data_IF_497707388568
#
_entry.id   IF_497707388568
#
_cell.length_a   1.000
_cell.length_b   1.000
_cell.length_c   1.000
_cell.angle_alpha   90.00
_cell.angle_beta   90.00
_cell.angle_gamma   90.00
#
_symmetry.space_group_name_H-M   'P 1'
#
loop_
_entity.id
_entity.type
_entity.pdbx_description
1 polymer ?
#
# COMPACT_ATOMS: atom_id res chain seq x y z
N UNK A 1 3.22 1.74 -9.70
CA UNK A 1 2.31 1.75 -9.41
C UNK A 1 1.74 0.93 -8.25
N UNK A 2 1.51 1.22 -7.07
CA UNK A 2 0.85 -0.28 -6.06
C UNK A 2 0.27 0.29 -5.31
N UNK A 3 -0.39 -0.53 -4.68
CA UNK A 3 -2.41 -0.38 -4.72
C UNK A 3 -2.84 -1.37 -3.55
N UNK A 4 -3.06 -0.34 -2.18
CA UNK A 4 -3.97 -0.80 -1.58
C UNK A 4 -4.95 0.35 -0.91
N UNK A 5 -6.18 0.05 -0.45
CA UNK A 5 -6.94 0.79 0.37
C UNK A 5 -7.76 1.95 -0.68
N UNK A 6 -7.25 3.41 -0.86
CA UNK A 6 -7.81 4.19 -1.66
C UNK A 6 -6.61 4.43 -3.05
N UNK A 7 -5.72 3.47 -3.14
CA UNK A 7 -4.92 3.24 -4.31
C UNK A 7 -5.72 3.05 -5.21
N UNK A 8 -6.23 1.92 -5.45
CA UNK A 8 -7.39 2.28 -6.89
C UNK A 8 -8.29 3.95 -7.37
N UNK A 9 -8.40 4.81 -6.82
CA UNK A 9 -8.83 6.09 -7.02
C UNK A 9 -7.26 6.75 -7.52
N UNK A 10 -6.57 6.67 -7.22
CA UNK A 10 -5.07 7.25 -7.45
C UNK A 10 -4.45 6.74 -8.58
N UNK A 11 -4.87 5.33 -8.77
CA UNK A 11 -4.38 4.64 -9.78
C UNK A 11 -5.29 5.72 -10.79
N UNK A 12 -6.28 5.17 -11.00
CA UNK A 12 -7.62 6.02 -11.83
C UNK A 12 -7.20 7.36 -12.12
N UNK A 13 -6.41 8.26 -11.31
CA UNK A 13 -5.40 9.27 -11.81
C UNK A 13 -4.78 9.20 -12.70
N UNK A 14 -3.64 8.47 -12.80
CA UNK A 14 -2.71 8.03 -13.42
C UNK A 14 -3.14 7.69 -14.78
N UNK A 15 -4.00 6.61 -14.66
CA UNK A 15 -4.51 5.98 -15.78
C UNK A 15 -4.93 7.35 -16.58
N UNK A 16 -5.68 8.55 -16.42
CA UNK A 16 -6.40 9.62 -16.69
C UNK A 16 -5.21 10.34 -17.01
N UNK A 17 -4.36 10.80 -16.33
CA UNK A 17 -3.10 11.73 -16.79
C UNK A 17 -2.15 10.71 -17.92
N UNK A 18 -1.86 9.82 -17.84
CA UNK A 18 -1.06 8.84 -18.71
C UNK A 18 -2.23 8.91 -19.92
N UNK A 19 -3.24 8.94 -20.38
CA UNK A 19 -3.79 8.70 -21.70
C UNK A 19 -5.07 10.20 -21.73
N UNK A 20 -4.39 11.07 -21.48
CA UNK A 20 -4.96 12.01 -21.15
C UNK A 20 -5.56 12.84 -22.49
N UNK A 21 -4.76 12.57 -23.77
CA UNK A 21 -5.06 12.92 -25.11
C UNK A 21 -6.66 12.40 -25.57
N UNK A 22 -6.27 10.87 -24.99
CA UNK A 22 -7.71 10.53 -25.43
C UNK A 22 -8.86 10.58 -24.72
N UNK A 23 -8.67 10.60 -23.47
CA UNK A 23 -10.07 10.72 -22.35
C UNK A 23 -10.19 12.46 -22.86
N UNK A 24 -9.27 13.58 -23.55
CA UNK A 24 -9.95 14.96 -23.84
C UNK A 24 -10.71 14.78 -25.06
N UNK A 25 -10.40 13.40 -26.16
CA UNK A 25 -11.34 13.76 -27.22
C UNK A 25 -12.30 12.51 -27.36
N UNK A 26 -12.40 11.17 -26.20
CA UNK A 26 -13.48 10.64 -25.85
C UNK A 26 -14.10 10.08 -24.69
N UNK A 27 -13.95 11.27 -23.69
CA UNK A 27 -14.07 11.64 -22.43
C UNK A 27 -15.79 11.00 -22.02
N UNK A 28 -16.72 11.82 -23.14
CA UNK A 28 -18.12 11.75 -23.17
C UNK A 28 -18.40 10.13 -23.73
N UNK A 29 -17.50 9.56 -24.76
CA UNK A 29 -17.91 8.19 -24.89
C UNK A 29 -17.72 7.18 -23.80
N UNK A 30 -16.28 7.52 -23.29
CA UNK A 30 -16.28 6.65 -21.76
C UNK A 30 -17.32 6.56 -20.58
N UNK A 31 -17.76 8.06 -20.23
CA UNK A 31 -18.70 8.38 -19.36
C UNK A 31 -19.74 7.25 -19.75
N UNK A 32 -20.06 7.40 -21.17
CA UNK A 32 -21.55 6.87 -21.57
C UNK A 32 -21.39 5.18 -21.72
N UNK A 33 -20.27 4.87 -21.72
CA UNK A 33 -19.83 3.30 -21.81
C UNK A 33 -19.96 2.65 -20.27
N UNK A 34 -19.77 3.71 -19.36
CA UNK A 34 -19.42 3.24 -17.98
C UNK A 34 -18.36 2.85 -17.90
N UNK A 35 -17.18 3.84 -18.70
CA UNK A 35 -15.69 3.27 -18.06
C UNK A 35 -15.20 3.36 -16.51
N UNK A 36 -14.60 3.09 -16.21
CA UNK A 36 -14.49 2.93 -14.61
C UNK A 36 -13.04 2.97 -14.35
N UNK A 37 -11.93 4.07 -14.56
CA UNK A 37 -10.77 4.15 -14.65
C UNK A 37 -9.99 3.55 -13.37
N UNK A 38 -10.89 3.73 -12.14
CA UNK A 38 -10.21 2.92 -11.22
C UNK A 38 -9.99 0.90 -11.10
N UNK A 39 -10.41 0.74 -12.15
CA UNK A 39 -10.00 -0.76 -12.47
C UNK A 39 -9.36 -0.85 -13.56
N UNK A 40 -8.72 0.19 -13.78
CA UNK A 40 -7.89 0.34 -15.04
C UNK A 40 -8.45 0.11 -16.44
N UNK A 41 -7.07 -0.11 -17.44
CA UNK A 41 -7.42 -0.49 -18.75
C UNK A 41 -7.67 -1.40 -19.09
N UNK A 42 -8.15 -1.93 -18.62
CA UNK A 42 -8.66 -3.31 -19.12
C UNK A 42 -10.20 -3.18 -18.23
N UNK A 43 -10.83 -2.49 -17.76
CA UNK A 43 -12.21 -2.17 -17.85
C UNK A 43 -12.23 -1.01 -18.91
N UNK A 44 -11.39 -0.32 -19.56
CA UNK A 44 -11.87 0.62 -20.89
C UNK A 44 -11.63 -0.35 -22.04
N UNK A 45 -10.80 -1.25 -21.95
CA UNK A 45 -10.71 -2.08 -23.15
C UNK A 45 -11.71 -2.73 -23.43
N UNK A 46 -12.60 -3.77 -22.36
CA UNK A 46 -13.71 -4.33 -22.11
C UNK A 46 -14.77 -3.58 -22.77
N UNK A 47 -14.94 -2.16 -22.48
CA UNK A 47 -16.37 -1.44 -22.58
C UNK A 47 -16.09 -0.97 -24.21
N UNK A 48 -14.67 -0.51 -24.56
CA UNK A 48 -14.70 -0.17 -26.06
C UNK A 48 -14.75 -1.14 -26.83
N UNK A 49 -14.52 -2.41 -26.76
CA UNK A 49 -14.62 -3.62 -27.24
C UNK A 49 -16.65 -4.01 -27.74
N UNK A 50 -17.55 -2.92 -27.38
CA UNK A 50 -18.40 -3.23 -27.46
C UNK A 50 -19.03 -2.28 -28.53
N UNK A 51 -18.04 -1.45 -28.97
CA UNK A 51 -18.51 -0.19 -29.50
C UNK A 51 -18.42 -1.12 -31.49
N UNK A 52 -19.19 -0.33 -32.36
CA UNK A 52 -18.79 -0.61 -33.99
C UNK A 52 -17.23 -0.38 -34.34
N UNK A 53 -17.10 -1.45 -35.45
CA UNK A 53 -15.73 -2.03 -35.05
C UNK A 53 -15.02 -0.22 -35.89
N UNK A 54 -15.74 -0.01 -36.66
CA UNK A 54 -14.43 1.22 -37.02
C UNK A 54 -14.54 2.71 -35.84
N UNK A 55 -15.53 2.79 -34.98
CA UNK A 55 -15.40 3.75 -33.54
C UNK A 55 -14.57 2.93 -32.91
N UNK A 56 -14.90 1.71 -32.66
CA UNK A 56 -13.28 1.17 -31.69
C UNK A 56 -11.96 1.26 -32.36
N UNK A 57 -11.87 0.80 -33.83
CA UNK A 57 -10.27 1.24 -34.40
C UNK A 57 -9.71 2.63 -33.58
N UNK A 58 -10.65 3.44 -33.98
CA UNK A 58 -10.15 4.64 -33.55
C UNK A 58 -10.18 5.01 -32.51
N UNK A 59 -10.92 4.49 -31.32
CA UNK A 59 -10.47 4.77 -29.94
C UNK A 59 -8.76 3.99 -29.53
N UNK A 60 -8.82 2.97 -30.06
CA UNK A 60 -7.83 1.92 -30.32
C UNK A 60 -6.12 2.99 -30.68
N UNK A 61 -6.71 3.66 -31.68
CA UNK A 61 -5.52 4.22 -32.30
C UNK A 61 -5.29 5.49 -31.46
N UNK A 62 -6.16 6.11 -30.89
CA UNK A 62 -5.99 7.14 -29.81
C UNK A 62 -5.02 6.88 -28.93
N UNK A 63 -5.72 6.13 -28.25
CA UNK A 63 -4.91 4.85 -27.42
C UNK A 63 -3.35 4.81 -27.24
N UNK A 64 -3.01 4.22 -28.18
CA UNK A 64 -1.45 3.81 -28.69
C UNK A 64 -1.28 4.88 -28.76
N UNK A 65 -1.75 5.95 -29.31
CA UNK A 65 -0.80 7.22 -29.96
C UNK A 65 -0.37 8.18 -28.58
N UNK A 66 -0.89 8.23 -27.12
CA UNK A 66 -0.74 8.00 -26.12
C UNK A 66 0.38 7.60 -25.64
N UNK A 67 1.17 6.39 -26.29
CA UNK A 67 2.42 6.53 -25.61
C UNK A 67 3.61 6.98 -26.60
N UNK A 68 3.63 7.58 -27.28
CA UNK A 68 4.57 8.20 -28.28
C UNK A 68 4.51 9.73 -26.94
N UNK A 69 5.77 9.84 -27.36
CA UNK A 69 6.30 10.56 -26.20
C UNK A 69 6.37 10.79 -24.62
N UNK A 70 6.04 9.54 -24.23
CA UNK A 70 5.84 9.58 -22.89
C UNK A 70 6.62 8.36 -22.35
N UNK A 71 7.00 8.28 -21.26
CA UNK A 71 7.54 7.21 -20.56
C UNK A 71 7.07 5.44 -21.00
N UNK A 72 8.33 4.69 -21.42
CA UNK A 72 7.06 3.61 -21.17
C UNK A 72 6.59 2.74 -19.97
N UNK A 73 5.77 2.37 -19.93
CA UNK A 73 5.03 1.44 -18.79
C UNK A 73 5.90 0.32 -18.68
N UNK A 74 6.25 0.23 -17.31
CA UNK A 74 6.57 -1.56 -16.82
C UNK A 74 5.20 -2.41 -17.16
N UNK A 75 5.86 -3.48 -17.60
CA UNK A 75 5.33 -5.08 -17.99
C UNK A 75 4.76 -5.69 -17.13
N UNK A 76 3.29 -6.22 -16.62
CA UNK A 76 3.22 -7.29 -16.12
C UNK A 76 3.24 -8.67 -16.72
N UNK A 77 2.63 -8.51 -18.27
CA UNK A 77 2.82 -9.96 -18.94
C UNK A 77 3.33 -8.91 -20.31
N UNK A 78 4.54 -9.18 -20.72
CA UNK A 78 4.97 -8.83 -21.91
C UNK A 78 4.83 -9.54 -23.12
N UNK A 79 4.41 -10.64 -23.02
CA UNK A 79 3.60 -11.94 -24.18
C UNK A 79 2.39 -11.08 -24.79
N UNK A 80 1.69 -11.05 -23.77
CA UNK A 80 0.10 -10.51 -23.84
C UNK A 80 -0.33 -9.03 -24.10
N UNK A 81 0.91 -8.02 -23.88
CA UNK A 81 1.09 -6.40 -23.63
C UNK A 81 0.59 -6.35 -22.65
N UNK A 82 0.44 -6.88 -21.45
CA UNK A 82 -0.58 -6.28 -20.35
C UNK A 82 0.58 -5.49 -20.07
N UNK A 83 0.12 -4.25 -19.67
CA UNK A 83 0.91 -2.79 -18.78
C UNK A 83 0.54 -3.06 -17.44
N UNK A 84 1.32 -2.35 -16.82
CA UNK A 84 1.10 -2.56 -15.31
C UNK A 84 -0.01 -1.18 -14.79
N UNK A 85 -0.31 -0.42 -15.91
CA UNK A 85 -2.05 0.24 -15.91
C UNK A 85 -3.34 -0.43 -16.29
N UNK A 86 -2.78 -2.25 -16.63
CA UNK A 86 -4.49 -2.84 -17.12
C UNK A 86 -4.75 -3.28 -15.87
N UNK A 87 -4.75 -4.12 -14.66
CA UNK A 87 -5.29 -3.55 -13.50
C UNK A 87 -4.92 -3.09 -12.03
N UNK A 88 -5.43 -2.36 -11.22
CA UNK A 88 -4.90 -2.36 -10.14
C UNK A 88 -4.21 -3.54 -9.08
N UNK A 89 -4.91 -4.52 -9.04
CA UNK A 89 -4.60 -5.95 -8.79
C UNK A 89 -3.49 -6.61 -9.56
N UNK A 90 -3.16 -6.25 -10.84
CA UNK A 90 -2.09 -7.04 -11.34
C UNK A 90 -0.38 -6.56 -10.69
N UNK A 91 -0.22 -5.51 -10.32
CA UNK A 91 0.57 -4.99 -9.12
C UNK A 91 0.46 -4.55 -7.64
N UNK A 92 0.70 -5.22 -6.96
CA UNK A 92 0.61 -4.90 -5.86
C UNK A 92 1.99 -5.05 -4.86
N UNK A 93 2.04 -3.58 -4.12
CA UNK A 93 2.98 -3.03 -3.40
C UNK A 93 3.99 -3.79 -2.77
N UNK A 94 3.22 -4.65 -1.89
CA UNK A 94 4.24 -5.97 -1.15
C UNK A 94 5.04 -6.90 -1.81
N UNK A 95 4.28 -7.37 -2.90
CA UNK A 95 5.52 -8.24 -3.91
C UNK A 95 6.29 -7.58 -4.77
N UNK A 96 5.58 -6.54 -5.57
CA UNK A 96 6.23 -6.00 -6.28
C UNK A 96 7.28 -5.01 -6.57
N UNK A 97 7.48 -4.62 -4.93
CA UNK A 97 8.31 -3.64 -4.95
C UNK A 97 9.43 -4.61 -4.63
N UNK A 98 9.47 -5.22 -3.50
CA UNK A 98 10.80 -6.38 -2.79
C UNK A 98 11.47 -7.10 -3.73
N UNK A 99 10.48 -7.17 -5.46
CA UNK A 99 11.12 -7.46 -6.50
C UNK A 99 11.76 -6.96 -7.07
N UNK A 100 11.02 -5.58 -7.23
CA UNK A 100 12.10 -4.56 -8.05
C UNK A 100 13.42 -4.76 -7.51
N UNK A 101 13.29 -4.09 -6.36
CA UNK A 101 14.73 -3.64 -5.23
C UNK A 101 16.13 -5.14 -5.73
N UNK A 102 15.56 -6.41 -5.14
CA UNK A 102 16.09 -7.44 -6.12
C UNK A 102 16.78 -7.80 -6.99
N UNK A 103 15.82 -7.20 -8.04
CA UNK A 103 16.45 -6.85 -9.67
C UNK A 103 17.08 -5.65 -9.85
N UNK A 104 17.49 -4.54 -9.01
CA UNK A 104 18.11 -3.68 -8.88
C UNK A 104 17.61 -2.40 -9.49
N UNK A 105 16.44 -2.53 -9.32
CA UNK A 105 15.74 -1.22 -9.21
C UNK A 105 14.88 -1.53 -10.74
N UNK A 106 14.60 -3.01 -11.61
CA UNK A 106 14.44 -2.77 -12.77
C UNK A 106 13.06 -3.65 -12.85
N UNK A 107 12.66 -3.49 -14.03
CA UNK A 107 11.19 -4.34 -14.26
C UNK A 107 11.51 -4.35 -16.22
N UNK A 108 10.43 -5.40 -16.61
CA UNK A 108 10.25 -5.50 -17.55
C UNK A 108 9.72 -4.97 -18.62
N UNK A 109 10.14 -4.59 -19.64
CA UNK A 109 9.84 -4.14 -20.60
C UNK A 109 9.15 -4.79 -22.00
N UNK A 110 8.49 -4.36 -23.01
CA UNK A 110 7.32 -4.68 -23.88
C UNK A 110 8.24 -6.09 -24.53
N UNK A 111 9.51 -6.07 -24.79
CA UNK A 111 10.08 -7.23 -25.33
C UNK A 111 10.79 -8.37 -23.90
N UNK A 112 10.36 -8.47 -22.85
CA UNK A 112 10.18 -9.20 -22.46
C UNK A 112 11.77 -8.39 -21.35
N UNK A 113 12.50 -7.67 -21.37
CA UNK A 113 14.23 -7.61 -21.13
C UNK A 113 13.85 -6.44 -19.89
N UNK A 114 14.80 -6.69 -18.55
CA UNK A 114 14.64 -5.49 -17.84
C UNK A 114 15.17 -4.66 -18.16
N UNK A 115 14.65 -3.02 -17.58
CA UNK A 115 14.86 -1.88 -17.69
C UNK A 115 14.52 -1.11 -16.53
N UNK A 116 15.51 0.10 -16.06
CA UNK A 116 15.43 0.92 -14.84
C UNK A 116 13.90 1.17 -14.95
N UNK A 117 13.45 1.37 -13.77
CA UNK A 117 12.10 1.59 -13.57
C UNK A 117 12.24 2.72 -12.36
N UNK A 118 10.80 3.67 -12.60
CA UNK A 118 10.46 4.72 -11.76
C UNK A 118 9.22 4.00 -10.87
N UNK A 119 9.75 3.73 -10.12
CA UNK A 119 8.46 3.29 -8.93
C UNK A 119 7.79 4.89 -8.54
N UNK A 120 6.50 4.53 -8.85
CA UNK A 120 5.26 5.43 -7.78
C UNK A 120 4.80 4.99 -7.08
N UNK A 121 5.19 5.47 -5.40
CA UNK A 121 4.42 4.97 -4.67
C UNK A 121 3.15 6.04 -3.76
N UNK A 122 1.61 5.85 -3.98
CA UNK A 122 1.06 7.34 -3.53
C UNK A 122 1.09 7.18 -2.10
N UNK A 123 1.14 6.03 -1.30
CA UNK A 123 1.43 6.14 0.06
C UNK A 123 2.68 6.55 0.62
N UNK A 124 2.76 7.75 0.75
CA UNK A 124 4.42 8.31 1.26
C UNK A 124 4.93 7.94 2.87
N UNK A 125 3.99 7.32 3.70
CA UNK A 125 4.49 6.78 5.06
C UNK A 125 5.48 5.34 4.49
N UNK A 126 4.01 4.60 3.51
CA UNK A 126 5.09 3.44 3.38
C UNK A 126 5.97 3.29 2.65
N UNK A 127 5.90 4.55 1.55
CA UNK A 127 7.28 4.65 0.47
C UNK A 127 8.73 4.81 1.33
N UNK A 128 8.65 5.12 2.29
CA UNK A 128 9.90 5.55 3.07
C UNK A 128 10.36 4.20 3.50
N UNK A 129 9.84 2.96 3.79
CA UNK A 129 10.69 1.96 4.51
C UNK A 129 11.26 1.52 3.19
N UNK A 130 10.62 1.54 2.25
CA UNK A 130 11.55 0.72 1.03
C UNK A 130 13.20 1.85 0.57
N UNK A 131 12.80 2.78 1.00
CA UNK A 131 13.98 3.94 0.58
C UNK A 131 15.08 4.21 1.91
N UNK A 132 14.72 3.50 3.37
CA UNK A 132 15.67 2.95 3.93
C UNK A 132 16.14 1.93 3.85
N UNK A 133 15.12 0.65 3.08
CA UNK A 133 16.26 -0.47 2.90
C UNK A 133 17.02 -0.17 1.76
N UNK A 134 16.76 0.69 0.49
CA UNK A 134 17.70 0.80 -0.43
C UNK A 134 18.79 1.42 -0.05
N UNK A 135 18.67 2.43 0.71
CA UNK A 135 19.93 2.79 1.26
C UNK A 135 20.79 2.15 2.40
N UNK A 136 19.77 1.46 3.24
CA UNK A 136 20.59 0.18 3.95
C UNK A 136 21.92 -0.56 3.01
N UNK A 137 20.82 -1.11 2.56
CA UNK A 137 21.69 -2.27 1.20
C UNK A 137 23.09 -1.73 0.36
N UNK A 138 23.02 -0.33 -0.10
CA UNK A 138 24.13 0.42 -0.83
C UNK A 138 24.84 0.40 0.46
N UNK A 139 25.02 0.52 1.12
CA UNK A 139 26.08 0.47 2.77
C UNK A 139 26.11 -0.81 2.88
N UNK A 140 25.37 -2.06 2.84
CA UNK A 140 26.22 -3.35 3.38
C UNK A 140 25.86 -4.41 2.58
N UNK A 141 25.72 -3.63 1.70
CA UNK A 141 25.28 -5.12 0.29
C UNK A 141 23.61 -6.07 0.91
N UNK A 142 23.85 -6.88 -0.03
CA UNK A 142 22.45 -8.24 0.47
C UNK A 142 22.86 -8.43 2.08
N UNK A 143 21.99 -9.20 2.27
CA UNK A 143 22.12 -10.18 3.07
C UNK A 143 22.25 -11.71 2.98
N UNK A 144 23.12 -12.37 3.91
CA UNK A 144 23.16 -13.61 3.48
C UNK A 144 22.44 -14.43 4.40
N UNK A 145 21.59 -14.98 3.72
CA UNK A 145 20.34 -15.80 4.76
C UNK A 145 20.60 -17.20 5.78
N UNK A 146 21.71 -17.28 5.78
CA UNK A 146 22.12 -18.15 6.55
C UNK A 146 22.71 -17.92 7.88
N UNK A 147 23.11 -15.44 7.64
CA UNK A 147 23.61 -15.54 9.02
C UNK A 147 23.12 -14.20 9.67
N UNK A 148 22.00 -13.98 8.72
CA UNK A 148 20.92 -12.43 8.86
C UNK A 148 19.94 -12.94 9.74
N UNK A 149 19.08 -12.34 10.92
CA UNK A 149 18.44 -12.10 11.66
C UNK A 149 16.97 -12.87 10.92
N UNK A 150 15.76 -12.94 11.71
CA UNK A 150 14.62 -12.81 11.23
C UNK A 150 13.42 -12.02 11.69
N UNK A 151 12.76 -11.54 11.17
CA UNK A 151 11.34 -10.75 11.71
C UNK A 151 10.29 -11.40 11.55
N UNK A 152 9.76 -12.56 12.33
CA UNK A 152 8.58 -12.85 12.48
C UNK A 152 7.61 -11.43 12.82
N UNK A 153 6.34 -11.77 12.48
CA UNK A 153 5.16 -10.66 12.45
C UNK A 153 4.19 -11.08 13.38
N UNK A 154 3.69 -10.17 14.50
CA UNK A 154 2.39 -10.39 14.76
C UNK A 154 1.39 -8.74 14.26
N UNK A 155 0.88 -9.47 13.52
CA UNK A 155 -0.80 -8.64 12.80
C UNK A 155 -1.78 -8.49 13.86
N UNK A 156 -2.40 -7.24 13.80
CA UNK A 156 -3.51 -6.96 13.92
C UNK A 156 -4.62 -7.19 12.95
N UNK A 157 -4.74 -8.47 12.82
CA UNK A 157 -6.10 -9.33 12.47
C UNK A 157 -7.11 -10.28 12.53
N UNK A 158 -6.88 -10.40 13.77
CA UNK A 158 -8.02 -11.22 14.46
C UNK A 158 -9.12 -11.05 14.22
N UNK A 159 -10.32 -11.27 14.48
CA UNK A 159 -11.76 -11.01 13.91
C UNK A 159 -12.45 -9.71 13.08
N UNK A 160 -11.36 -9.86 11.67
CA UNK A 160 -11.47 -8.36 11.05
C UNK A 160 -11.29 -7.33 11.80
N UNK A 161 -9.97 -7.07 12.45
CA UNK A 161 -9.58 -6.32 13.58
C UNK A 161 -9.37 -5.24 13.14
N UNK A 162 -8.66 -4.85 11.80
CA UNK A 162 -8.69 -3.51 10.86
C UNK A 162 -9.73 -4.01 9.43
N UNK A 163 -10.55 -2.86 8.94
CA UNK A 163 -11.34 -3.08 7.54
C UNK A 163 -10.28 -1.50 7.18
N UNK A 164 -9.44 -2.15 6.17
CA UNK A 164 -8.65 -0.79 5.56
C UNK A 164 -9.74 -0.39 4.38
N UNK A 165 -10.36 0.47 3.96
CA UNK A 165 -11.11 0.78 2.96
C UNK A 165 -11.50 -0.22 1.81
N UNK A 166 -12.66 -0.75 2.47
CA UNK A 166 -12.77 -1.31 1.31
C UNK A 166 -13.27 -0.35 0.39
N UNK A 167 -14.22 -0.29 -1.44
CA UNK A 167 -14.05 0.36 -2.03
C UNK A 167 -15.56 1.37 -1.39
N UNK A 168 -16.16 0.61 -1.22
CA UNK A 168 -17.36 1.62 -0.44
C UNK A 168 -17.38 2.50 0.61
N UNK A 169 -15.77 2.54 1.25
CA UNK A 169 -15.42 3.32 2.52
C UNK A 169 -14.39 4.24 1.91
N UNK A 170 -14.09 3.96 0.84
CA UNK A 170 -13.26 5.06 -0.05
C UNK A 170 -13.79 6.14 -0.91
N UNK A 171 -13.82 7.43 -1.47
CA UNK A 171 -14.21 7.95 -2.20
C UNK A 171 -13.36 9.17 -2.10
N UNK A 172 -13.99 9.61 -3.49
CA UNK A 172 -13.14 11.02 -3.97
C UNK A 172 -13.94 12.64 -3.18
N UNK A 173 -13.89 12.93 -3.01
CA UNK A 173 -14.71 14.68 -2.13
C UNK A 173 -14.71 15.68 -3.70
N UNK A 174 -15.90 15.77 -3.99
CA UNK A 174 -16.87 16.08 -5.32
C UNK A 174 -16.68 17.64 -4.74
N UNK A 175 -16.55 18.18 -3.67
CA UNK A 175 -16.75 19.82 -3.92
C UNK A 175 -16.38 19.91 -2.50
N UNK A 176 -16.01 21.39 -2.29
CA UNK A 176 -15.79 21.70 -0.86
C UNK A 176 -16.94 22.24 0.40
N UNK A 177 -16.26 21.58 0.92
CA UNK A 177 -17.08 21.32 2.33
C UNK A 177 -16.32 21.19 3.57
N UNK A 178 -17.44 19.81 4.28
CA UNK A 178 -17.40 19.59 5.90
C UNK A 178 -17.64 17.98 5.56
N UNK A 179 -17.12 17.17 6.01
CA UNK A 179 -17.67 15.96 6.16
C UNK A 179 -17.61 15.38 7.63
N UNK A 180 -18.83 15.01 8.30
CA UNK A 180 -19.27 14.95 8.96
C UNK A 180 -19.21 13.23 9.51
N UNK A 181 -18.99 12.64 10.54
CA UNK A 181 -19.54 11.20 10.99
C UNK A 181 -20.57 11.47 12.08
N UNK A 182 -21.84 11.25 12.35
CA UNK A 182 -22.69 11.32 13.25
C UNK A 182 -23.18 9.92 13.67
N UNK A 183 -23.16 10.32 14.83
CA UNK A 183 -24.08 8.74 15.28
C UNK A 183 -25.59 8.84 14.77
N UNK A 184 -25.93 7.84 14.22
CA UNK A 184 -27.05 7.96 13.81
C UNK A 184 -28.29 7.95 15.35
N UNK A 185 -28.16 7.38 16.09
CA UNK A 185 -29.46 6.99 17.20
C UNK A 185 -29.36 8.32 18.23
N UNK A 186 -28.54 8.84 18.07
CA UNK A 186 -28.24 10.40 18.83
C UNK A 186 -28.47 11.72 18.36
N UNK A 187 -27.99 11.68 16.87
CA UNK A 187 -27.49 12.63 16.18
C UNK A 187 -26.21 13.26 16.34
N UNK A 188 -25.48 13.12 17.46
CA UNK A 188 -24.31 13.84 17.45
C UNK A 188 -23.42 13.64 16.88
N UNK A 189 -22.33 14.73 16.23
CA UNK A 189 -21.48 14.48 15.90
C UNK A 189 -20.20 14.26 15.71
N UNK A 190 -19.71 12.86 15.62
CA UNK A 190 -18.57 12.29 16.15
C UNK A 190 -17.51 13.10 16.01
N UNK A 191 -16.71 13.36 14.81
CA UNK A 191 -16.10 13.76 14.22
C UNK A 191 -16.44 14.59 12.92
N UNK A 192 -15.87 15.70 12.93
CA UNK A 192 -16.01 16.84 11.94
C UNK A 192 -14.22 17.28 10.95
N UNK A 193 -14.54 17.08 10.07
CA UNK A 193 -13.53 17.89 8.83
C UNK A 193 -13.49 18.24 8.19
N UNK A 194 -12.97 19.51 7.63
CA UNK A 194 -12.94 20.32 6.59
C UNK A 194 -12.39 19.61 5.32
N UNK A 195 -12.97 19.41 4.25
CA UNK A 195 -12.49 18.76 2.96
C UNK A 195 -12.50 19.73 1.84
N UNK A 196 -11.72 19.38 0.78
CA UNK A 196 -11.69 20.03 -0.48
C UNK A 196 -11.77 19.18 -1.40
N UNK A 197 -12.06 19.79 -2.37
CA UNK A 197 -12.79 18.82 -3.90
C UNK A 197 -11.30 18.21 -4.56
N UNK A 198 -11.40 16.81 -4.48
CA UNK A 198 -9.91 15.90 -5.10
C UNK A 198 -9.75 15.35 -3.40
N UNK A 199 -9.73 15.42 -2.50
CA UNK A 199 -9.60 15.14 -1.69
C UNK A 199 -9.78 13.59 -1.54
N UNK A 200 -9.40 12.37 -0.78
CA UNK A 200 -9.59 11.02 -0.95
C UNK A 200 -9.84 10.88 0.99
N UNK A 201 -11.20 10.58 0.60
CA UNK A 201 -11.70 9.85 2.13
C UNK A 201 -11.48 8.61 2.35
N UNK A 202 -11.32 8.18 3.66
CA UNK A 202 -10.84 6.86 3.96
C UNK A 202 -10.97 6.67 5.12
N UNK A 203 -12.13 5.46 5.47
CA UNK A 203 -12.48 5.37 6.72
C UNK A 203 -11.73 3.89 7.04
N UNK A 204 -10.88 3.99 8.16
CA UNK A 204 -10.63 3.10 9.02
C UNK A 204 -11.06 2.19 10.14
N UNK A 205 -11.76 1.55 10.56
CA UNK A 205 -12.47 0.66 11.54
C UNK A 205 -11.46 -0.51 12.12
N UNK A 206 -11.37 -0.56 13.81
CA UNK A 206 -10.60 -1.48 14.23
C UNK A 206 -11.18 -1.84 15.55
N UNK A 207 -11.31 -2.64 16.06
CA UNK A 207 -12.02 -3.66 17.00
C UNK A 207 -11.32 -3.82 18.38
N UNK A 208 -11.95 -3.18 19.54
CA UNK A 208 -10.66 -2.71 20.54
C UNK A 208 -10.73 -4.28 21.08
N UNK A 209 -11.50 -4.65 21.35
CA UNK A 209 -11.08 -6.70 21.71
C UNK A 209 -9.91 -7.19 20.78
N UNK A 210 -9.92 -6.73 19.72
CA UNK A 210 -8.71 -7.27 19.21
C UNK A 210 -7.68 -6.59 18.68
N UNK A 211 -7.37 -5.40 19.69
CA UNK A 211 -6.24 -4.54 19.65
C UNK A 211 -5.71 -5.09 20.84
N UNK A 212 -6.50 -5.18 22.01
CA UNK A 212 -6.04 -5.91 23.19
C UNK A 212 -5.26 -7.43 22.85
N UNK A 213 -6.34 -8.28 22.22
CA UNK A 213 -5.70 -9.74 21.98
C UNK A 213 -3.87 -9.39 20.90
N UNK A 214 -4.24 -8.39 20.21
CA UNK A 214 -2.78 -8.41 19.71
C UNK A 214 -1.74 -7.77 20.75
N UNK A 215 -2.16 -6.75 21.30
CA UNK A 215 -1.05 -6.58 22.26
C UNK A 215 -0.53 -7.64 23.19
N UNK A 216 -1.36 -7.93 23.71
CA UNK A 216 -1.22 -9.95 24.55
C UNK A 216 -0.51 -10.51 23.75
N UNK A 217 -0.53 -10.97 22.58
CA UNK A 217 0.12 -11.81 21.79
C UNK A 217 1.38 -11.61 21.51
N UNK A 218 1.64 -10.16 21.20
CA UNK A 218 3.11 -9.54 21.20
C UNK A 218 3.90 -9.88 22.64
N UNK A 219 3.06 -9.32 23.90
CA UNK A 219 4.18 -9.56 25.09
C UNK A 219 4.46 -11.19 25.35
N UNK A 220 3.58 -12.12 24.71
CA UNK A 220 3.42 -13.50 25.24
C UNK A 220 4.77 -13.78 23.84
N UNK A 221 4.76 -13.48 22.89
CA UNK A 221 5.60 -13.72 21.87
C UNK A 221 7.52 -13.11 22.44
N UNK A 222 7.15 -12.18 22.84
CA UNK A 222 8.61 -11.42 23.59
C UNK A 222 8.65 -12.08 24.78
N UNK A 223 8.30 -12.45 25.76
CA UNK A 223 8.43 -13.33 27.16
C UNK A 223 8.62 -14.82 26.16
N UNK A 224 8.19 -15.36 25.65
CA UNK A 224 8.56 -17.33 25.23
C UNK A 224 9.65 -17.04 24.34
N UNK A 225 10.05 -16.01 23.46
CA UNK A 225 11.29 -16.00 22.79
C UNK A 225 12.29 -15.20 23.07
N UNK A 226 12.13 -13.86 24.15
CA UNK A 226 13.21 -13.42 25.14
C UNK A 226 13.60 -11.99 23.37
N UNK A 227 13.12 -12.05 22.38
CA UNK A 227 13.23 -10.98 21.19
C UNK A 227 12.78 -10.31 22.08
N UNK A 228 13.01 -8.69 21.02
CA UNK A 228 12.76 -6.99 21.21
C UNK A 228 11.15 -7.31 20.75
N UNK A 229 10.13 -6.48 21.02
CA UNK A 229 8.68 -6.52 19.86
C UNK A 229 8.95 -5.34 19.44
N UNK A 230 8.84 -4.79 18.32
CA UNK A 230 8.58 -3.15 18.10
C UNK A 230 7.04 -3.37 17.52
N UNK A 231 6.61 -2.18 18.00
CA UNK A 231 5.13 -1.84 16.95
C UNK A 231 5.52 -0.74 16.69
N UNK A 232 5.07 -1.31 14.96
CA UNK A 232 5.54 -0.08 14.03
C UNK A 232 4.07 0.94 14.12
N UNK A 233 4.20 2.22 14.46
CA UNK A 233 3.02 2.32 14.37
C UNK A 233 3.41 4.33 14.60
N UNK A 234 3.08 4.99 14.25
CA UNK A 234 3.46 6.65 13.49
C UNK A 234 2.08 7.37 14.32
N UNK A 235 2.69 8.14 15.10
CA UNK A 235 2.05 9.08 16.27
C UNK A 235 1.46 10.16 15.25
N UNK A 236 2.12 11.03 13.60
CA UNK A 236 1.29 11.67 12.90
C UNK A 236 0.48 10.79 12.00
N UNK A 237 -0.08 9.57 11.81
CA UNK A 237 -0.81 8.97 11.56
C UNK A 237 -2.20 9.11 12.38
N UNK A 238 -3.16 9.63 12.23
CA UNK A 238 -4.31 9.64 13.36
C UNK A 238 -5.24 8.61 13.57
N UNK A 239 -4.76 7.35 13.06
CA UNK A 239 -5.20 6.15 12.91
C UNK A 239 -4.51 5.24 13.50
N UNK A 240 -3.19 5.58 13.08
CA UNK A 240 -2.21 4.68 14.08
C UNK A 240 -1.94 5.50 15.54
N UNK A 241 -2.13 7.12 15.54
CA UNK A 241 -1.84 7.61 17.33
C UNK A 241 -3.17 7.19 18.11
N UNK A 242 -4.20 6.55 17.64
CA UNK A 242 -5.29 5.85 18.59
C UNK A 242 -4.98 4.65 18.67
N UNK A 243 -4.13 3.57 18.35
CA UNK A 243 -3.53 3.12 18.30
C UNK A 243 -2.43 2.80 19.47
N UNK A 244 -1.27 3.88 19.17
CA UNK A 244 -0.68 4.02 20.36
C UNK A 244 -1.08 4.56 21.50
N UNK A 245 -2.13 4.69 21.69
CA UNK A 245 -2.96 5.13 22.82
C UNK A 245 -3.40 3.78 23.53
N UNK A 246 -4.11 2.71 22.26
CA UNK A 246 -4.82 1.94 22.96
C UNK A 246 -3.57 0.59 23.36
N UNK A 247 -2.22 0.53 22.81
CA UNK A 247 -1.36 -0.13 23.24
C UNK A 247 -0.70 0.21 24.45
N UNK A 248 -0.18 1.32 24.69
CA UNK A 248 0.04 1.96 26.35
C UNK A 248 -0.27 1.39 27.28
N UNK A 249 -2.27 1.66 26.91
CA UNK A 249 -2.89 1.56 27.98
C UNK A 249 -3.46 -0.54 27.89
N UNK A 250 -3.03 -0.84 26.90
CA UNK A 250 -3.25 -2.21 27.32
C UNK A 250 -1.93 -3.10 27.78
N UNK A 251 -0.54 -2.25 27.37
CA UNK A 251 0.30 -3.23 27.86
C UNK A 251 0.38 -3.09 29.64
N UNK A 252 -0.30 -2.28 30.11
CA UNK A 252 -0.20 -1.67 31.66
C UNK A 252 -1.19 -2.69 32.22
N UNK A 253 -1.68 -3.67 31.47
CA UNK A 253 -2.45 -4.75 32.06
C UNK A 253 -1.28 -6.61 31.87
N UNK A 254 -0.18 -6.20 31.30
CA UNK A 254 0.43 -7.14 31.81
C UNK A 254 1.98 -7.12 32.10
N UNK A 255 2.59 -7.97 32.73
CA UNK A 255 3.98 -8.11 33.76
C UNK A 255 4.81 -7.93 32.24
N UNK A 256 5.42 -6.48 31.74
CA UNK A 256 6.61 -6.24 31.05
C UNK A 256 7.87 -6.22 31.36
N UNK A 257 8.35 -6.53 32.66
CA UNK A 257 9.28 -6.45 33.58
C UNK A 257 10.55 -7.01 32.81
N UNK A 258 11.59 -7.11 32.36
CA UNK A 258 12.83 -7.44 31.43
C UNK A 258 12.18 -7.59 30.13
N UNK A 259 11.05 -7.36 29.30
CA UNK A 259 11.03 -7.66 28.23
C UNK A 259 11.31 -6.24 27.26
N UNK A 260 12.08 -6.14 25.87
CA UNK A 260 12.15 -4.98 25.17
C UNK A 260 11.15 -5.09 24.40
N UNK A 261 10.33 -4.11 24.74
CA UNK A 261 8.71 -3.64 23.89
C UNK A 261 8.88 -2.18 23.40
N UNK A 262 9.21 -1.92 22.60
CA UNK A 262 8.80 -0.66 21.59
C UNK A 262 8.14 -0.45 20.68
N UNK A 263 7.47 1.03 20.56
CA UNK A 263 6.80 1.38 19.91
C UNK A 263 7.06 2.63 18.50
N UNK A 264 7.70 2.22 17.49
CA UNK A 264 8.70 3.31 16.42
C UNK A 264 7.78 3.39 15.28
N UNK A 265 7.85 4.63 15.12
CA UNK A 265 7.57 5.21 13.24
C UNK A 265 7.95 3.85 12.61
N UNK A 266 7.52 3.69 11.26
CA UNK A 266 7.87 2.84 10.21
C UNK A 266 9.45 3.05 9.61
N UNK A 267 10.09 3.79 9.48
CA UNK A 267 11.30 4.36 9.22
C UNK A 267 12.42 4.39 9.95
N UNK A 268 12.20 4.22 11.47
CA UNK A 268 12.70 3.87 12.49
C UNK A 268 12.56 2.40 13.01
N UNK A 269 11.59 1.92 12.91
CA UNK A 269 11.60 0.58 12.75
C UNK A 269 12.36 -0.47 12.04
N UNK A 270 12.00 -0.08 10.62
CA UNK A 270 12.70 -0.66 9.92
C UNK A 270 14.48 -0.21 9.78
N UNK A 271 14.91 0.55 10.29
CA UNK A 271 16.53 1.00 10.45
C UNK A 271 16.63 -0.17 11.39
N UNK A 272 15.66 0.03 12.93
CA UNK A 272 16.55 -0.84 14.09
C UNK A 272 16.40 -1.91 13.50
N UNK A 273 15.46 -2.69 12.73
CA UNK A 273 15.35 -4.05 12.30
C UNK A 273 16.61 -4.49 11.37
N UNK A 274 16.56 -3.45 10.63
CA UNK A 274 17.97 -3.54 9.28
C UNK A 274 18.87 -3.87 10.48
N UNK A 275 19.50 -3.34 11.36
CA UNK A 275 20.79 -2.76 11.84
C UNK A 275 21.05 -4.43 12.83
N UNK A 276 19.76 -4.91 13.14
CA UNK A 276 19.54 -6.27 14.07
C UNK A 276 20.03 -7.46 12.68
N UNK A 277 18.95 -7.22 11.83
CA UNK A 277 18.82 -8.52 10.56
C UNK A 277 20.29 -8.72 10.64
N UNK A 278 20.83 -7.55 9.81
CA UNK A 278 22.68 -7.88 9.22
C UNK A 278 23.88 -8.51 10.35
N UNK A 279 23.17 -8.17 11.68
CA UNK A 279 23.96 -9.13 12.85
C UNK A 279 23.80 -10.26 13.06
N UNK A 280 22.93 -11.09 12.29
CA UNK A 280 21.79 -12.09 12.88
C UNK A 280 21.07 -12.16 13.96
N UNK A 281 20.62 -11.24 14.70
CA UNK A 281 19.66 -10.99 15.71
C UNK A 281 18.24 -10.45 15.31
N UNK A 282 17.04 -11.33 15.83
CA UNK A 282 15.55 -11.08 15.24
C UNK A 282 15.23 -10.51 16.28
N UNK A 283 13.79 -10.30 15.83
CA UNK A 283 13.58 -8.71 16.07
C UNK A 283 11.65 -9.12 15.25
N UNK A 284 10.33 -9.13 16.46
CA UNK A 284 9.54 -8.80 16.60
C UNK A 284 8.43 -7.98 15.73
N UNK A 285 8.20 -7.75 14.91
CA UNK A 285 7.28 -6.69 14.25
C UNK A 285 6.09 -6.87 14.21
N UNK A 286 4.97 -6.20 15.31
CA UNK A 286 3.88 -5.77 15.74
C UNK A 286 3.23 -4.91 14.60
N UNK A 287 2.82 -5.86 13.91
CA UNK A 287 2.06 -4.48 12.58
C UNK A 287 0.35 -4.52 12.62
N UNK A 288 -0.13 -3.37 11.93
CA UNK A 288 -1.23 -3.31 11.22
C UNK A 288 -1.19 -4.47 10.08
N UNK A 289 -2.10 -4.18 9.65
CA UNK A 289 -2.93 -5.10 8.83
C UNK A 289 -2.18 -4.94 7.06
N UNK A 290 -2.15 -3.57 6.80
CA UNK A 290 -1.42 -3.06 5.91
C UNK A 290 0.35 -3.56 5.91
N UNK A 291 0.75 -2.74 6.58
CA UNK A 291 1.81 -2.99 6.86
C UNK A 291 2.93 -4.54 7.10
N UNK A 292 1.88 -5.26 7.91
CA UNK A 292 2.12 -7.43 7.80
C UNK A 292 2.20 -7.54 6.52
N UNK A 293 1.77 -7.02 5.62
CA UNK A 293 1.40 -7.31 4.44
C UNK A 293 2.80 -6.97 3.58
N UNK A 294 3.17 -5.63 3.45
CA UNK A 294 4.82 -5.24 3.36
C UNK A 294 5.70 -5.69 3.73
N UNK A 295 5.78 -6.14 4.89
CA UNK A 295 6.95 -6.38 5.24
C UNK A 295 7.01 -8.40 5.06
N UNK A 296 6.18 -9.33 5.25
CA UNK A 296 5.72 -10.85 5.15
C UNK A 296 6.50 -11.00 3.66
N UNK A 297 6.63 -10.06 2.56
CA UNK A 297 7.24 -10.84 1.16
C UNK A 297 8.62 -9.70 1.37
N UNK A 298 8.45 -8.89 1.62
CA UNK A 298 10.27 -8.03 1.96
C UNK A 298 11.04 -9.03 2.66
N UNK A 299 11.30 -9.21 3.91
CA UNK A 299 12.32 -9.66 4.60
C UNK A 299 12.67 -11.27 3.62
N UNK A 300 11.76 -12.13 3.73
CA UNK A 300 12.20 -12.89 2.61
C UNK A 300 12.67 -12.93 1.24
N UNK A 301 11.87 -11.84 0.72
CA UNK A 301 13.05 -11.90 -0.83
C UNK A 301 14.13 -11.02 -0.60
N UNK A 302 14.31 -10.38 0.68
CA UNK A 302 15.98 -9.73 0.59
C UNK A 302 16.93 -10.75 1.03
N UNK A 303 16.79 -11.81 1.51
CA UNK A 303 17.39 -12.93 1.51
C UNK A 303 17.81 -13.55 -0.26
#
# INVERSE_FOLDING_TARGET
>A
TMMKVSHPIVFGHCVKIFYKDAFAKHGKLFDELGVNVNNGMANLYEKVATLPTAQREEVLKDLHACHEGRPELAMVDSAKGITNFHSPNDIIVDASMPAMIRNGGKMWDANGRLKDVKAVMPESTFARIYQEIINFCKWHGAFDPKTMGTVPNVGLMAQQAEEYGSHDKTFEITEDGVANITDLATGEVLLSQNVEAGDIWRMCQVKDAAIRDWVKLAVNRARNSGMPVVFWLDAYRPHEAQLITKVKMYLHEHDIAGLDIQIMSQVRAMRYTLERVVRGLDTISATGNILRDYLTDLFPIME
#
